data_IF_902424114839
#
_entry.id   IF_902424114839
#
_cell.length_a   1.000
_cell.length_b   1.000
_cell.length_c   1.000
_cell.angle_alpha   90.00
_cell.angle_beta   90.00
_cell.angle_gamma   90.00
#
_symmetry.space_group_name_H-M   'P 1'
#
loop_
_entity.id
_entity.type
_entity.pdbx_description
1 polymer ?
#
# COMPACT_ATOMS: atom_id res chain seq x y z
N UNK A 1 48.36 -5.62 -59.95
CA UNK A 1 48.14 -6.83 -58.80
C UNK A 1 47.23 -6.35 -57.66
N UNK A 2 46.24 -5.84 -57.65
CA UNK A 2 45.05 -4.70 -56.64
C UNK A 2 44.73 -5.74 -55.87
N UNK A 3 45.54 -5.68 -54.65
CA UNK A 3 44.89 -6.33 -53.29
C UNK A 3 43.55 -5.64 -52.76
N UNK A 4 42.66 -6.30 -52.86
CA UNK A 4 41.17 -5.99 -52.14
C UNK A 4 41.18 -6.26 -50.84
N UNK A 5 41.45 -4.82 -50.22
CA UNK A 5 40.94 -5.24 -48.56
C UNK A 5 39.60 -4.98 -48.14
N UNK A 6 38.95 -6.46 -47.75
CA UNK A 6 37.98 -6.56 -47.34
C UNK A 6 37.79 -5.92 -45.53
N UNK A 7 37.32 -4.73 -45.23
CA UNK A 7 37.06 -4.28 -44.18
C UNK A 7 35.67 -4.98 -43.21
N UNK A 8 36.24 -5.75 -42.38
CA UNK A 8 34.89 -6.23 -41.83
C UNK A 8 34.64 -5.50 -40.66
N UNK A 9 33.38 -4.93 -41.11
CA UNK A 9 32.33 -3.74 -40.33
C UNK A 9 31.47 -4.70 -38.83
N UNK A 10 32.11 -4.50 -37.97
CA UNK A 10 31.51 -5.51 -36.91
C UNK A 10 30.26 -4.30 -36.92
N UNK A 11 29.08 -4.76 -36.90
CA UNK A 11 28.06 -3.86 -36.64
C UNK A 11 27.84 -4.84 -35.05
N UNK A 12 27.62 -4.26 -33.95
CA UNK A 12 27.62 -4.45 -32.73
C UNK A 12 26.18 -3.86 -32.98
N UNK A 13 25.25 -5.02 -32.86
CA UNK A 13 23.68 -4.63 -32.51
C UNK A 13 23.71 -4.48 -30.72
N UNK A 14 23.46 -2.92 -30.44
CA UNK A 14 23.37 -2.47 -29.31
C UNK A 14 21.13 -3.15 -28.98
N UNK A 15 21.78 -4.31 -28.32
CA UNK A 15 20.03 -4.84 -28.17
C UNK A 15 20.19 -4.12 -27.18
N UNK A 16 18.49 -3.20 -26.98
CA UNK A 16 18.37 -2.77 -25.86
C UNK A 16 18.28 -3.68 -24.52
N UNK A 17 18.33 -3.73 -23.74
CA UNK A 17 18.32 -4.37 -22.36
C UNK A 17 17.22 -3.74 -21.83
N UNK A 18 15.96 -4.37 -22.37
CA UNK A 18 14.32 -3.91 -21.76
C UNK A 18 14.76 -4.37 -20.58
N UNK A 19 15.26 -2.94 -19.63
CA UNK A 19 15.35 -3.47 -18.34
C UNK A 19 13.77 -3.42 -17.58
N UNK A 20 13.32 -4.46 -17.79
CA UNK A 20 12.04 -4.24 -16.61
C UNK A 20 11.75 -4.03 -15.55
N UNK A 21 11.40 -2.80 -15.27
CA UNK A 21 11.22 -2.25 -13.79
C UNK A 21 10.40 -3.16 -13.48
N UNK A 22 10.82 -3.97 -12.22
CA UNK A 22 10.20 -4.84 -11.57
C UNK A 22 8.97 -3.26 -11.13
N UNK A 23 7.84 -3.52 -10.72
CA UNK A 23 6.49 -2.76 -10.47
C UNK A 23 6.96 -2.42 -9.02
N UNK A 24 7.02 -1.43 -8.65
CA UNK A 24 7.47 -1.01 -7.00
C UNK A 24 5.96 -1.63 -6.16
N UNK A 25 6.76 -2.70 -5.77
CA UNK A 25 5.41 -3.16 -4.57
C UNK A 25 5.90 -2.31 -3.38
N UNK A 26 4.51 -1.33 -3.00
CA UNK A 26 4.48 -0.60 -2.20
C UNK A 26 3.46 -0.54 -1.76
N UNK A 27 3.14 -0.24 -0.20
CA UNK A 27 1.96 0.59 0.43
C UNK A 27 2.07 1.63 0.75
N UNK A 28 1.12 2.80 1.23
CA UNK A 28 1.57 3.85 2.03
C UNK A 28 -0.01 4.11 2.95
N UNK A 29 1.04 4.10 4.04
CA UNK A 29 0.02 4.26 5.28
C UNK A 29 0.07 5.62 6.51
N UNK A 30 -0.83 6.33 5.98
CA UNK A 30 -0.70 8.05 6.46
C UNK A 30 -1.61 7.65 8.01
N UNK A 31 -0.84 7.67 9.32
CA UNK A 31 -1.80 7.71 10.57
C UNK A 31 -1.67 8.87 10.68
N UNK A 32 -3.16 10.19 11.54
CA UNK A 32 -3.01 11.12 12.01
C UNK A 32 -3.58 11.23 13.31
N UNK A 33 -3.11 11.63 14.69
CA UNK A 33 -3.37 12.11 15.83
C UNK A 33 -3.75 13.52 16.02
N UNK A 34 -4.89 14.16 16.37
CA UNK A 34 -5.18 15.19 16.54
C UNK A 34 -5.33 15.33 17.93
N UNK A 35 -4.49 16.06 19.12
CA UNK A 35 -4.70 15.88 20.72
C UNK A 35 -6.36 16.65 21.00
N UNK A 36 -5.99 17.69 20.09
CA UNK A 36 -7.12 18.55 19.88
C UNK A 36 -8.64 17.88 19.76
N UNK A 37 -8.54 17.13 18.68
CA UNK A 37 -9.69 16.75 18.05
C UNK A 37 -10.28 15.35 18.93
N UNK A 38 -9.13 14.82 19.32
CA UNK A 38 -9.24 13.75 20.44
C UNK A 38 -9.39 12.54 19.46
N UNK A 39 -9.07 12.83 17.70
CA UNK A 39 -9.32 11.16 16.70
C UNK A 39 -7.85 11.21 16.10
N UNK A 40 -8.03 10.08 15.89
CA UNK A 40 -7.04 9.10 15.11
C UNK A 40 -7.73 8.63 13.81
N UNK A 41 -6.76 8.96 12.65
CA UNK A 41 -7.43 8.80 11.64
C UNK A 41 -6.83 8.19 10.71
N UNK A 42 -7.12 7.02 10.10
CA UNK A 42 -5.63 6.46 8.99
C UNK A 42 -6.43 6.55 7.76
N UNK A 43 -5.55 6.59 6.88
CA UNK A 43 -5.39 6.54 5.26
C UNK A 43 -4.80 5.51 4.89
N UNK A 44 -5.09 4.21 4.07
CA UNK A 44 -4.55 3.08 3.31
C UNK A 44 -4.61 3.71 2.06
N UNK A 45 -3.02 3.31 1.21
CA UNK A 45 -3.23 3.87 -0.35
C UNK A 45 -2.36 2.40 -1.15
N UNK A 46 -3.55 1.96 -1.47
CA UNK A 46 -2.89 0.59 -2.62
C UNK A 46 -2.93 0.73 -3.96
N UNK A 47 -2.31 0.03 -4.20
CA UNK A 47 -2.72 -0.28 -5.90
C UNK A 47 -3.76 -0.96 -6.37
N UNK A 48 -4.54 -0.44 -7.18
CA UNK A 48 -5.42 -1.11 -7.15
C UNK A 48 -5.26 -2.90 -8.26
N UNK A 49 -4.42 -3.15 -8.91
CA UNK A 49 -3.79 -3.96 -9.24
C UNK A 49 -3.47 -5.39 -8.36
N UNK A 50 -3.17 -4.75 -6.87
CA UNK A 50 -2.43 -5.73 -6.14
C UNK A 50 -3.59 -5.92 -5.07
N UNK A 51 -4.71 -5.03 -5.03
CA UNK A 51 -5.74 -5.92 -4.33
C UNK A 51 -6.66 -6.24 -4.97
N UNK A 52 -6.99 -6.04 -6.49
CA UNK A 52 -7.46 -6.99 -7.22
C UNK A 52 -6.77 -8.76 -7.19
N UNK A 53 -5.48 -8.59 -7.09
CA UNK A 53 -4.84 -9.78 -7.40
C UNK A 53 -4.98 -10.37 -5.90
N UNK A 54 -4.63 -9.64 -4.75
CA UNK A 54 -5.31 -9.94 -3.55
C UNK A 54 -6.39 -10.94 -3.06
N UNK A 55 -7.97 -10.34 -3.96
CA UNK A 55 -8.74 -10.63 -3.45
C UNK A 55 -9.36 -11.42 -4.56
N UNK A 56 -9.04 -11.51 -6.08
CA UNK A 56 -9.80 -12.43 -6.83
C UNK A 56 -8.95 -13.09 -7.72
N UNK A 57 -7.62 -12.68 -7.46
CA UNK A 57 -6.23 -13.77 -8.21
C UNK A 57 -6.38 -12.79 -9.88
N UNK A 58 -6.57 -11.47 -10.29
CA UNK A 58 -7.00 -11.23 -11.53
C UNK A 58 -6.64 -9.97 -10.98
N UNK A 59 -5.41 -8.87 -11.25
CA UNK A 59 -4.89 -8.00 -10.90
C UNK A 59 -5.48 -6.79 -12.28
N UNK A 60 -6.21 -7.58 -12.99
CA UNK A 60 -6.51 -6.41 -13.88
C UNK A 60 -8.61 -6.43 -14.06
N UNK A 61 -8.90 -7.85 -13.52
CA UNK A 61 -10.26 -8.07 -13.00
C UNK A 61 -11.18 -6.55 -12.77
N UNK A 62 -12.02 -6.48 -13.22
CA UNK A 62 -13.38 -5.82 -13.11
C UNK A 62 -14.37 -6.23 -12.37
N UNK A 63 -14.31 -7.29 -11.39
CA UNK A 63 -15.43 -7.93 -10.36
C UNK A 63 -15.84 -7.28 -9.61
N UNK A 64 -14.73 -6.18 -8.85
CA UNK A 64 -15.33 -5.93 -7.76
C UNK A 64 -15.40 -4.72 -7.67
N UNK A 65 -14.69 -3.62 -8.42
CA UNK A 65 -15.05 -1.80 -9.07
C UNK A 65 -15.09 -1.09 -8.24
N UNK A 66 -14.45 -1.28 -7.23
CA UNK A 66 -13.93 0.02 -6.01
C UNK A 66 -14.55 0.93 -6.07
N UNK A 67 -14.85 1.77 -5.39
CA UNK A 67 -15.84 3.22 -5.64
C UNK A 67 -16.36 3.59 -7.13
N UNK A 68 -16.49 2.74 -7.59
CA UNK A 68 -17.55 3.25 -8.83
C UNK A 68 -18.63 2.96 -8.46
N UNK A 69 -19.38 3.49 -9.49
CA UNK A 69 -21.06 3.59 -9.17
C UNK A 69 -21.69 2.17 -8.95
N UNK A 70 -21.33 1.26 -9.70
CA UNK A 70 -21.53 -0.24 -9.98
C UNK A 70 -20.48 -0.86 -9.04
N UNK A 71 -20.08 -0.62 -8.28
CA UNK A 71 -19.26 -1.39 -7.05
C UNK A 71 -20.28 -2.73 -6.96
N UNK A 72 -19.44 -3.87 -6.69
CA UNK A 72 -19.73 -4.98 -6.56
C UNK A 72 -20.77 -5.19 -4.64
N UNK A 73 -21.56 -5.84 -4.59
CA UNK A 73 -21.82 -5.51 -3.12
C UNK A 73 -20.98 -6.58 -2.37
N UNK A 74 -19.97 -7.54 -3.18
CA UNK A 74 -18.95 -8.47 -1.94
C UNK A 74 -17.83 -7.00 -2.31
N UNK A 75 -17.31 -6.33 -2.88
CA UNK A 75 -16.13 -6.06 -2.70
C UNK A 75 -15.60 -5.67 -0.94
N UNK A 76 -16.62 -4.55 -0.90
CA UNK A 76 -15.83 -3.70 0.24
C UNK A 76 -16.20 -5.48 1.58
N UNK A 77 -17.09 -6.15 1.75
CA UNK A 77 -16.71 -7.10 2.53
C UNK A 77 -15.26 -7.98 2.25
N UNK A 78 -15.60 -8.07 0.68
CA UNK A 78 -13.50 -9.26 1.09
C UNK A 78 -12.72 -8.11 1.54
N UNK A 79 -13.05 -7.04 0.83
CA UNK A 79 -11.59 -5.73 0.74
C UNK A 79 -11.26 -5.87 2.98
N UNK A 80 -12.86 -5.47 3.50
CA UNK A 80 -12.75 -5.58 4.92
C UNK A 80 -12.18 -7.04 5.49
N UNK A 81 -12.83 -8.28 5.18
CA UNK A 81 -12.44 -9.33 5.44
C UNK A 81 -10.65 -9.88 5.54
N UNK A 82 -9.78 -9.08 4.09
CA UNK A 82 -8.40 -9.42 4.08
C UNK A 82 -7.64 -8.13 5.05
N UNK A 83 -8.20 -7.50 5.03
CA UNK A 83 -7.33 -6.06 5.72
C UNK A 83 -7.62 -6.20 7.40
N UNK A 84 -8.66 -6.75 8.26
CA UNK A 84 -8.69 -7.33 9.28
C UNK A 84 -7.27 -8.12 9.34
N UNK A 85 -6.94 -8.98 8.60
CA UNK A 85 -5.89 -9.88 8.95
C UNK A 85 -4.22 -9.61 8.61
N UNK A 86 -4.14 -8.47 7.99
CA UNK A 86 -2.74 -8.21 7.36
C UNK A 86 -2.41 -6.43 8.04
N UNK A 87 -3.83 -6.02 8.59
CA UNK A 87 -3.66 -4.66 8.87
C UNK A 87 -3.92 -4.86 10.92
N UNK A 88 -3.28 -4.19 11.42
CA UNK A 88 -3.78 -4.13 12.56
C UNK A 88 -3.34 -2.58 13.57
N UNK A 89 -3.80 -1.93 14.13
CA UNK A 89 -3.82 -0.78 15.11
C UNK A 89 -4.09 -0.97 16.38
N UNK A 90 -3.38 -0.37 17.37
CA UNK A 90 -3.68 -0.15 19.02
C UNK A 90 -3.03 0.88 19.19
N UNK A 91 -4.28 1.39 19.92
CA UNK A 91 -3.75 2.81 20.60
C UNK A 91 -3.58 2.45 22.28
N UNK A 92 -3.03 3.00 22.89
CA UNK A 92 -2.33 2.69 24.17
C UNK A 92 -2.71 1.14 24.94
N UNK A 93 -2.52 -0.08 24.04
CA UNK A 93 -2.61 -1.03 23.97
C UNK A 93 -4.05 -1.32 23.93
N UNK A 94 -5.37 -0.65 23.66
CA UNK A 94 -6.31 -1.09 22.80
C UNK A 94 -6.59 -1.41 21.52
N UNK A 95 -6.39 -2.19 20.72
CA UNK A 95 -7.00 -2.59 19.55
C UNK A 95 -8.17 -1.81 18.69
N UNK A 96 -8.13 -1.26 18.02
CA UNK A 96 -8.97 -0.38 17.29
C UNK A 96 -9.30 -1.23 16.03
N UNK A 97 -10.87 -1.10 15.70
CA UNK A 97 -11.04 -2.27 14.81
C UNK A 97 -11.13 -1.42 13.37
N UNK A 98 -10.82 -2.03 12.41
CA UNK A 98 -10.62 -1.70 11.39
C UNK A 98 -11.96 -1.39 10.77
N UNK A 99 -11.93 -0.39 9.82
CA UNK A 99 -13.03 -0.23 9.23
C UNK A 99 -13.28 0.63 8.07
N UNK A 100 -14.02 1.12 7.06
CA UNK A 100 -14.16 1.28 6.22
C UNK A 100 -15.22 2.28 5.81
N UNK A 101 -14.66 3.83 6.04
CA UNK A 101 -15.11 4.71 6.33
C UNK A 101 -15.60 5.54 4.81
N UNK A 102 -14.51 5.34 4.12
CA UNK A 102 -14.46 6.27 2.88
C UNK A 102 -13.50 5.10 1.96
N UNK A 103 -13.80 5.14 0.95
CA UNK A 103 -12.86 4.94 -0.62
C UNK A 103 -12.83 5.81 -1.84
N UNK A 104 -11.47 6.03 -2.26
CA UNK A 104 -11.29 6.71 -3.35
C UNK A 104 -9.90 6.47 -4.25
N UNK A 105 -10.69 6.73 -5.60
CA UNK A 105 -9.53 5.84 -6.52
C UNK A 105 -9.03 7.30 -6.96
N UNK A 106 -7.48 6.94 -7.15
CA UNK A 106 -6.86 7.96 -7.78
C UNK A 106 -6.13 7.71 -8.66
N UNK A 107 -4.49 8.31 -9.26
CA UNK A 107 -3.94 7.84 -10.81
C UNK A 107 -4.49 7.46 -11.77
N UNK A 108 -4.18 6.53 -12.46
CA UNK A 108 -4.83 6.18 -13.43
C UNK A 108 -3.80 5.11 -14.54
N UNK A 109 -4.62 4.26 -15.60
CA UNK A 109 -4.23 2.92 -16.02
C UNK A 109 -3.42 2.09 -14.60
N UNK A 110 -2.18 1.46 -14.79
CA UNK A 110 -1.63 0.63 -13.98
C UNK A 110 -1.02 1.34 -12.36
N UNK A 111 -0.96 2.83 -12.57
CA UNK A 111 -0.86 3.33 -11.26
C UNK A 111 -2.41 3.62 -10.37
N UNK A 112 -3.36 3.70 -10.87
CA UNK A 112 -4.64 3.77 -10.41
C UNK A 112 -4.62 3.04 -8.91
N UNK A 113 -4.26 3.73 -7.64
CA UNK A 113 -4.67 3.33 -6.55
C UNK A 113 -6.27 3.85 -5.90
N UNK A 114 -6.25 2.71 -4.79
CA UNK A 114 -7.34 3.22 -4.11
C UNK A 114 -6.91 3.17 -2.67
N UNK A 115 -7.48 3.94 -2.26
CA UNK A 115 -7.31 5.23 -0.83
C UNK A 115 -8.38 4.58 -0.31
N UNK A 116 -8.03 3.96 1.29
CA UNK A 116 -9.52 3.70 2.12
C UNK A 116 -9.03 4.52 3.23
N UNK A 117 -9.96 5.23 3.91
CA UNK A 117 -9.80 5.46 5.09
C UNK A 117 -11.13 5.43 6.23
N UNK A 118 -10.48 5.76 7.51
CA UNK A 118 -11.04 5.36 8.90
C UNK A 118 -10.77 5.98 9.91
N UNK A 119 -11.37 6.84 11.00
CA UNK A 119 -10.93 7.17 12.07
C UNK A 119 -12.21 6.56 13.22
N UNK A 120 -10.97 6.79 14.41
CA UNK A 120 -11.56 6.73 15.77
C UNK A 120 -11.42 7.40 16.96
N UNK A 121 -12.55 7.92 17.64
CA UNK A 121 -11.99 8.79 18.56
C UNK A 121 -11.74 7.73 19.72
N UNK A 122 -10.56 8.92 20.21
CA UNK A 122 -9.74 7.89 21.32
C UNK A 122 -10.63 8.55 22.87
N UNK A 123 -10.29 7.78 24.29
CA UNK A 123 -10.66 8.21 25.11
C UNK A 123 -10.04 8.92 25.84
N UNK A 124 -9.03 8.58 25.10
CA UNK A 124 -7.54 9.44 26.21
C UNK A 124 -6.71 9.72 25.71
N UNK A 125 -5.61 10.57 26.25
CA UNK A 125 -4.43 11.05 24.91
C UNK A 125 -3.39 9.75 24.94
N UNK A 126 -3.49 9.50 23.53
CA UNK A 126 -2.48 9.17 22.94
C UNK A 126 -1.11 8.83 23.28
N UNK A 127 -0.70 8.03 24.19
CA UNK A 127 0.51 8.08 24.84
C UNK A 127 1.47 6.30 23.88
N UNK A 128 0.97 5.74 23.30
CA UNK A 128 1.81 4.31 22.74
C UNK A 128 0.83 3.96 21.39
N UNK A 129 1.16 3.84 20.23
CA UNK A 129 0.97 3.06 19.48
C UNK A 129 1.65 2.13 18.79
N UNK A 130 0.98 0.92 18.20
CA UNK A 130 1.80 -0.23 18.00
C UNK A 130 0.74 -0.05 16.42
N UNK A 131 1.64 -0.75 15.21
CA UNK A 131 0.71 -0.89 14.30
C UNK A 131 1.57 -1.93 13.58
N UNK A 132 0.84 -2.77 13.30
CA UNK A 132 1.16 -4.17 12.35
C UNK A 132 0.44 -3.93 10.53
N UNK A 133 1.28 -3.72 9.73
CA UNK A 133 1.50 -3.65 8.20
C UNK A 133 1.85 -4.50 7.62
N UNK A 134 1.11 -5.68 6.98
CA UNK A 134 2.21 -6.72 6.67
C UNK A 134 1.08 -6.92 5.17
N UNK A 135 0.54 -5.59 4.54
CA UNK A 135 -0.69 -5.83 3.15
C UNK A 135 0.67 -6.62 1.77
N UNK A 136 -0.51 -7.30 1.47
CA UNK A 136 0.27 -8.14 0.44
C UNK A 136 1.58 -8.58 0.56
N UNK A 137 2.17 -8.62 1.84
CA UNK A 137 3.54 -9.76 1.72
C UNK A 137 3.49 -10.82 1.69
N UNK A 138 2.07 -11.64 2.00
CA UNK A 138 1.98 -12.83 1.35
C UNK A 138 1.94 -12.99 -0.04
N UNK A 139 1.52 -12.04 -0.81
CA UNK A 139 1.80 -12.60 -2.27
C UNK A 139 3.07 -12.17 -3.20
N UNK A 140 3.89 -10.89 -2.22
CA UNK A 140 4.76 -10.47 -2.85
C UNK A 140 5.72 -10.36 -1.73
N UNK A 141 7.16 -11.24 -2.15
CA UNK A 141 8.35 -11.29 -1.31
C UNK A 141 8.93 -9.93 -1.19
N UNK A 142 9.17 -9.23 -1.79
CA UNK A 142 9.42 -7.60 -2.05
C UNK A 142 8.68 -6.52 -1.80
N UNK A 143 7.49 -6.80 -1.13
CA UNK A 143 6.57 -5.66 -0.90
C UNK A 143 6.85 -5.15 0.79
N UNK A 144 7.25 -3.60 0.44
CA UNK A 144 7.28 -2.87 1.24
C UNK A 144 5.94 -1.73 1.80
N UNK A 145 5.67 -1.69 2.92
CA UNK A 145 4.48 -1.00 3.32
C UNK A 145 4.99 0.04 4.01
N UNK A 146 5.02 1.26 3.56
CA UNK A 146 6.14 2.93 4.61
C UNK A 146 4.37 3.13 5.35
N UNK A 147 4.85 3.39 6.39
CA UNK A 147 3.55 4.39 7.60
C UNK A 147 4.80 5.35 7.53
N UNK A 148 3.60 6.98 7.80
CA UNK A 148 4.46 7.80 8.24
C UNK A 148 2.80 8.38 9.23
N UNK A 149 3.12 8.42 10.34
CA UNK A 149 2.51 8.82 11.47
C UNK A 149 2.87 10.50 11.78
N UNK A 150 1.59 10.62 12.25
CA UNK A 150 2.15 12.60 12.63
C UNK A 150 0.95 12.75 14.00
N UNK A 151 1.43 12.92 15.14
CA UNK A 151 1.05 13.05 16.38
C UNK A 151 1.31 14.95 16.84
N UNK A 152 0.03 15.15 16.88
CA UNK A 152 0.21 16.74 16.46
C UNK A 152 1.63 17.91 15.90
N UNK A 153 2.69 18.12 16.55
CA UNK A 153 3.84 18.58 15.92
C UNK A 153 5.24 17.09 15.38
N UNK A 154 4.58 16.22 16.11
CA UNK A 154 5.43 15.25 15.80
C UNK A 154 5.38 14.38 14.74
N UNK A 155 6.48 14.02 14.23
CA UNK A 155 6.32 13.00 12.56
C UNK A 155 7.02 11.58 12.51
N UNK A 156 7.13 10.48 12.41
CA UNK A 156 7.61 9.76 12.03
C UNK A 156 7.36 9.04 10.89
N UNK A 157 8.39 8.11 10.88
CA UNK A 157 8.22 7.55 9.41
C UNK A 157 8.96 5.93 9.70
N UNK A 158 8.24 4.63 9.13
CA UNK A 158 8.92 3.52 8.94
C UNK A 158 8.36 2.59 7.51
N UNK A 159 9.23 1.68 7.66
CA UNK A 159 8.70 0.31 6.49
C UNK A 159 8.57 -0.44 7.44
N UNK A 160 7.36 -1.09 6.83
CA UNK A 160 7.25 -2.63 7.41
C UNK A 160 6.88 -3.46 6.34
N UNK A 161 7.44 -4.50 6.86
CA UNK A 161 7.87 -5.63 5.77
C UNK A 161 7.17 -7.05 6.33
N UNK A 162 7.18 -8.04 5.70
CA UNK A 162 7.35 -9.74 6.54
C UNK A 162 8.29 -10.05 7.25
N UNK A 163 9.33 -9.28 6.86
CA UNK A 163 10.65 -9.50 8.22
C UNK A 163 10.39 -8.64 9.26
N UNK A 164 9.54 -7.37 9.60
CA UNK A 164 9.63 -6.22 10.30
C UNK A 164 7.84 -6.38 10.23
N UNK A 165 6.89 -6.78 10.85
CA UNK A 165 5.70 -7.28 10.41
C UNK A 165 5.18 -5.48 11.28
N UNK A 166 5.55 -5.26 12.18
CA UNK A 166 5.29 -4.63 12.90
C UNK A 166 5.76 -3.18 13.71
N UNK A 167 5.72 -2.00 14.08
CA UNK A 167 6.38 -1.06 14.97
C UNK A 167 5.51 -0.70 16.21
N UNK A 168 6.10 -0.01 17.54
CA UNK A 168 5.62 0.43 18.64
C UNK A 168 6.40 1.78 18.49
N UNK A 169 5.40 2.82 18.53
CA UNK A 169 6.03 4.02 18.77
C UNK A 169 5.18 4.30 20.38
N UNK A 170 6.15 5.44 20.95
CA UNK A 170 5.73 6.15 22.51
C UNK A 170 5.94 7.62 22.48
N UNK A 171 4.86 7.72 23.11
CA UNK A 171 4.68 9.41 22.87
C UNK A 171 4.51 10.54 24.49
#
# INVERSE_FOLDING_TARGET
>A
MRTLRVAWVAALLLVPVLCSAHPLRLSLCQIEYSSQAATLTVSLRLFLTDVNEALVFDPYSRALRFAEADESENAEPLLLAYLVEVFSLEANGELLPVTIQSKVLGGAGEDTTLSIGFSHPLAAPLRSMTIKNVVFTDLFFDQTNIVYVHVDDDSHSMMLSKSTPSHTLEF
#
